data_IF_937867174776
#
_entry.id   IF_937867174776
#
_cell.length_a   1.000
_cell.length_b   1.000
_cell.length_c   1.000
_cell.angle_alpha   90.00
_cell.angle_beta   90.00
_cell.angle_gamma   90.00
#
_symmetry.space_group_name_H-M   'P 1'
#
loop_
_entity.id
_entity.type
_entity.pdbx_description
1 polymer ?
#
# COMPACT_ATOMS: atom_id res chain seq x y z
N UNK A 1 28.89 23.38 48.21
CA UNK A 1 28.57 23.64 46.63
C UNK A 1 28.55 22.60 45.62
N UNK A 2 28.24 21.11 45.65
CA UNK A 2 29.19 20.35 44.82
C UNK A 2 28.08 19.24 44.73
N UNK A 3 26.76 19.10 43.41
CA UNK A 3 25.89 18.32 43.42
C UNK A 3 25.00 18.47 42.07
N UNK A 4 25.12 19.79 41.43
CA UNK A 4 24.35 20.29 40.07
C UNK A 4 24.91 18.95 38.90
N UNK A 5 25.61 18.42 38.86
CA UNK A 5 26.25 18.48 37.61
C UNK A 5 26.08 17.07 37.02
N UNK A 6 25.07 16.02 37.58
CA UNK A 6 24.34 15.16 37.01
C UNK A 6 22.82 14.99 36.20
N UNK A 7 21.98 16.06 35.63
CA UNK A 7 20.81 16.66 35.17
C UNK A 7 21.11 16.68 34.27
N UNK A 8 22.31 16.38 33.06
CA UNK A 8 22.61 16.23 31.75
C UNK A 8 23.03 15.37 30.98
N UNK A 9 23.19 14.07 31.02
CA UNK A 9 23.40 13.19 30.92
C UNK A 9 22.47 11.53 29.83
N UNK A 10 21.03 12.55 30.69
CA UNK A 10 19.87 11.72 30.65
C UNK A 10 19.23 11.97 29.28
N UNK A 11 19.38 13.00 28.63
CA UNK A 11 18.40 13.57 27.73
C UNK A 11 19.00 13.35 26.19
N UNK A 12 20.05 12.64 26.03
CA UNK A 12 20.81 12.83 24.70
C UNK A 12 20.46 11.15 24.42
N UNK A 13 20.03 10.32 24.94
CA UNK A 13 19.21 9.02 24.35
C UNK A 13 17.53 8.87 23.73
N UNK A 14 17.16 10.31 23.78
CA UNK A 14 15.84 9.22 23.37
C UNK A 14 15.15 10.19 21.83
N UNK A 15 16.74 10.76 21.35
CA UNK A 15 16.69 11.34 19.75
C UNK A 15 16.77 10.53 18.55
N UNK A 16 17.16 9.12 19.37
CA UNK A 16 18.12 8.18 18.21
C UNK A 16 17.00 7.24 17.14
N UNK A 17 15.59 7.02 17.91
CA UNK A 17 14.85 6.23 17.04
C UNK A 17 14.55 7.52 16.12
N UNK A 18 15.33 7.71 14.43
CA UNK A 18 14.46 7.79 12.90
C UNK A 18 13.66 6.65 13.01
N UNK A 19 12.48 6.19 13.45
CA UNK A 19 11.86 5.09 12.74
C UNK A 19 11.72 5.64 11.10
N UNK A 20 12.35 5.08 10.33
CA UNK A 20 11.59 5.38 8.75
C UNK A 20 11.00 3.66 8.76
N UNK A 21 9.80 3.99 8.88
CA UNK A 21 9.22 2.84 8.60
C UNK A 21 9.65 2.87 6.98
N UNK A 22 9.90 1.44 6.30
CA UNK A 22 10.32 1.01 5.16
C UNK A 22 9.07 1.15 4.70
N UNK A 23 8.49 2.43 3.99
CA UNK A 23 6.86 2.33 3.40
C UNK A 23 7.75 2.44 1.76
N UNK A 24 6.97 0.66 0.71
CA UNK A 24 7.01 0.52 -0.49
C UNK A 24 6.18 1.53 -0.79
N UNK A 25 6.31 2.32 -2.21
CA UNK A 25 5.02 2.39 -3.17
C UNK A 25 5.01 1.40 -3.94
N UNK A 26 3.68 1.12 -3.62
CA UNK A 26 3.14 0.29 -5.02
C UNK A 26 2.23 0.66 -6.16
N UNK A 27 2.66 0.70 -7.31
CA UNK A 27 2.76 1.38 -8.44
C UNK A 27 1.00 0.51 -9.06
N UNK A 28 -0.11 0.88 -9.49
CA UNK A 28 -1.07 0.34 -9.69
C UNK A 28 -1.21 0.98 -10.95
N UNK A 29 -1.41 -0.08 -11.62
CA UNK A 29 -2.13 -0.45 -13.79
C UNK A 29 -3.34 -0.76 -13.22
N UNK A 30 -4.02 0.65 -14.28
CA UNK A 30 -5.49 1.08 -14.21
C UNK A 30 -6.23 0.46 -15.56
N UNK A 31 -7.46 0.06 -15.63
CA UNK A 31 -7.91 -0.82 -16.74
C UNK A 31 -9.60 -0.19 -16.85
N UNK A 32 -10.29 0.31 -18.00
CA UNK A 32 -11.50 0.31 -18.10
C UNK A 32 -12.43 -1.22 -17.75
N UNK A 33 -13.06 -1.54 -17.20
CA UNK A 33 -13.98 -2.44 -17.36
C UNK A 33 -15.03 -2.45 -18.86
N UNK A 34 -15.20 -3.79 -19.23
CA UNK A 34 -15.77 -3.96 -20.37
C UNK A 34 -14.89 -2.91 -21.83
N UNK A 35 -14.05 -2.95 -21.65
CA UNK A 35 -13.09 -2.84 -22.77
C UNK A 35 -11.68 -3.49 -22.96
N UNK A 36 -11.42 -4.96 -22.71
CA UNK A 36 -10.36 -5.33 -22.79
C UNK A 36 -9.25 -5.29 -23.63
N UNK A 37 -9.69 -4.95 -24.93
CA UNK A 37 -8.78 -4.59 -25.73
C UNK A 37 -8.33 -3.50 -25.82
N UNK A 38 -6.39 -3.57 -25.71
CA UNK A 38 -5.59 -2.54 -25.81
C UNK A 38 -5.69 -2.01 -27.30
N UNK A 39 -6.82 -0.99 -27.89
CA UNK A 39 -5.98 -0.62 -29.10
C UNK A 39 -4.93 -0.28 -29.09
N UNK A 40 -3.77 -1.06 -30.13
CA UNK A 40 -2.71 -1.40 -30.22
C UNK A 40 -2.61 -0.34 -31.59
N UNK A 41 -3.19 0.77 -31.89
CA UNK A 41 -3.50 1.59 -32.91
C UNK A 41 -3.44 2.72 -32.34
N UNK A 42 -3.83 2.97 -30.93
CA UNK A 42 -3.94 4.36 -30.43
C UNK A 42 -3.45 4.78 -28.93
N UNK A 43 -1.75 5.14 -28.70
CA UNK A 43 -1.21 5.30 -27.82
C UNK A 43 -2.12 6.42 -27.05
N UNK A 44 -2.50 5.75 -26.06
CA UNK A 44 -3.11 6.85 -24.90
C UNK A 44 -2.59 7.00 -23.99
N UNK A 45 -2.53 8.22 -23.14
CA UNK A 45 -1.74 8.38 -22.09
C UNK A 45 -2.74 7.35 -20.42
N UNK A 46 -1.76 6.26 -19.91
CA UNK A 46 -2.73 5.77 -19.11
C UNK A 46 -3.53 6.60 -17.88
N UNK A 47 -4.90 5.89 -17.63
CA UNK A 47 -5.83 6.52 -16.61
C UNK A 47 -4.81 6.91 -15.41
N UNK A 48 -5.16 8.17 -14.82
CA UNK A 48 -4.41 8.11 -13.56
C UNK A 48 -6.05 8.02 -12.29
N UNK A 49 -5.99 7.11 -11.75
CA UNK A 49 -6.99 7.68 -10.82
C UNK A 49 -6.04 7.74 -9.26
N UNK A 50 -6.58 8.73 -8.93
CA UNK A 50 -6.10 9.13 -7.44
C UNK A 50 -5.75 7.91 -6.35
N UNK A 51 -5.58 7.39 -6.61
CA UNK A 51 -5.40 6.37 -5.58
C UNK A 51 -3.82 5.59 -5.06
N UNK A 52 -3.35 6.01 -3.93
CA UNK A 52 -2.12 5.53 -3.40
C UNK A 52 -1.98 4.23 -2.49
N UNK A 53 -1.06 3.83 -2.73
CA UNK A 53 -1.07 2.26 -2.23
C UNK A 53 0.51 1.82 -1.65
N UNK A 54 0.68 1.76 -0.51
CA UNK A 54 2.07 1.74 0.37
C UNK A 54 2.37 0.33 0.95
N UNK A 55 3.54 -0.63 0.85
CA UNK A 55 3.57 -1.38 1.88
C UNK A 55 4.85 -1.20 3.21
N UNK A 56 4.04 -0.84 3.92
CA UNK A 56 4.83 -0.86 5.44
C UNK A 56 5.28 -2.50 5.70
N UNK A 57 7.06 -2.46 5.37
CA UNK A 57 7.86 -3.67 5.49
C UNK A 57 7.70 -3.99 7.45
N UNK A 58 7.84 -3.18 8.32
CA UNK A 58 7.68 -3.01 9.47
C UNK A 58 6.64 -3.50 10.43
N UNK A 59 5.32 -3.19 9.63
CA UNK A 59 4.62 -3.91 10.30
C UNK A 59 3.52 -4.76 9.36
N UNK A 60 4.14 -5.30 8.55
CA UNK A 60 3.34 -6.21 7.31
C UNK A 60 1.95 -5.26 6.76
N UNK A 61 2.04 -4.28 6.34
CA UNK A 61 0.64 -3.36 6.43
C UNK A 61 0.52 -2.87 5.07
N UNK A 62 -0.65 -3.15 4.01
CA UNK A 62 -0.59 -2.50 3.04
C UNK A 62 -1.91 -1.37 3.09
N UNK A 63 -1.52 -0.14 3.09
CA UNK A 63 -1.99 1.16 3.10
C UNK A 63 -2.20 1.26 1.77
N UNK A 64 -4.02 1.73 1.52
CA UNK A 64 -4.57 2.09 0.45
C UNK A 64 -5.16 3.73 0.81
N UNK A 65 -4.71 4.67 0.24
CA UNK A 65 -5.90 5.65 -0.13
C UNK A 65 -6.31 6.27 -1.40
N UNK A 66 -7.45 7.03 -0.89
CA UNK A 66 -8.20 7.43 -2.01
C UNK A 66 -9.52 8.51 -1.85
N UNK A 67 -10.04 8.60 -2.96
CA UNK A 67 -10.97 9.51 -2.37
C UNK A 67 -12.37 9.21 -1.60
N UNK A 68 -12.60 9.52 -0.21
CA UNK A 68 -13.72 8.89 0.48
C UNK A 68 -14.98 8.55 0.08
N UNK A 69 -15.29 9.20 -1.77
CA UNK A 69 -16.52 8.85 -1.99
C UNK A 69 -16.55 7.83 -3.08
N UNK A 70 -15.41 7.05 -2.81
CA UNK A 70 -14.95 5.84 -4.19
C UNK A 70 -15.80 4.87 -3.82
N UNK A 71 -16.91 4.11 -4.58
CA UNK A 71 -16.98 2.92 -4.32
C UNK A 71 -16.24 1.92 -4.80
N UNK A 72 -15.75 1.16 -3.89
CA UNK A 72 -14.54 0.04 -4.44
C UNK A 72 -14.69 -1.15 -3.58
N UNK A 73 -14.08 -1.91 -4.59
CA UNK A 73 -13.69 -3.47 -3.63
C UNK A 73 -12.57 -3.76 -3.82
N UNK A 74 -11.85 -3.94 -2.45
CA UNK A 74 -10.25 -4.23 -2.13
C UNK A 74 -10.18 -5.73 -2.11
N UNK A 75 -9.19 -6.62 -3.15
CA UNK A 75 -8.55 -7.90 -2.57
C UNK A 75 -7.29 -7.86 -2.79
N UNK A 76 -6.95 -8.72 -1.84
CA UNK A 76 -4.98 -8.90 -1.63
C UNK A 76 -5.16 -10.81 -2.08
N UNK A 77 -4.33 -10.53 -3.31
CA UNK A 77 -3.74 -12.50 -3.37
C UNK A 77 -2.23 -12.73 -3.24
N UNK A 78 -2.55 -13.85 -2.56
CA UNK A 78 -1.17 -14.42 -2.43
C UNK A 78 -0.97 -14.84 -4.32
N UNK A 79 0.77 -15.29 -4.31
CA UNK A 79 1.44 -16.06 -5.40
C UNK A 79 0.28 -17.55 -6.22
N UNK A 80 -0.29 -17.78 -5.46
CA UNK A 80 -1.04 -18.56 -5.80
C UNK A 80 -2.20 -18.18 -6.27
N UNK A 81 -2.57 -16.68 -6.35
CA UNK A 81 -4.18 -16.31 -6.70
C UNK A 81 -5.21 -16.68 -5.57
N UNK A 82 -4.69 -17.14 -4.32
CA UNK A 82 -5.96 -16.84 -3.32
C UNK A 82 -6.17 -15.63 -3.04
N UNK A 83 -7.39 -15.57 -2.46
CA UNK A 83 -7.49 -14.23 -1.91
C UNK A 83 -7.12 -14.55 -0.40
N UNK A 84 -6.07 -13.39 0.58
CA UNK A 84 -5.56 -13.85 1.45
C UNK A 84 -6.30 -12.55 2.70
N UNK A 85 -6.73 -11.53 1.95
CA UNK A 85 -7.51 -10.14 2.73
C UNK A 85 -8.19 -9.47 1.12
N UNK A 86 -9.37 -8.77 2.14
CA UNK A 86 -10.76 -8.45 1.35
C UNK A 86 -11.09 -6.67 2.23
N UNK A 87 -11.31 -5.71 1.61
CA UNK A 87 -12.02 -4.87 1.72
C UNK A 87 -13.39 -3.97 1.17
N UNK A 88 -14.13 -3.60 1.53
CA UNK A 88 -15.24 -3.02 0.82
C UNK A 88 -15.05 -1.88 0.44
N UNK A 89 -14.19 -0.78 1.00
CA UNK A 89 -14.19 0.42 1.17
C UNK A 89 -12.31 1.24 0.68
N UNK A 90 -12.23 2.41 0.10
CA UNK A 90 -10.87 2.81 0.53
C UNK A 90 -10.86 3.47 1.53
N UNK A 91 -9.40 3.84 1.88
CA UNK A 91 -9.00 4.48 2.91
C UNK A 91 -8.76 3.07 3.89
N UNK A 92 -8.44 2.45 3.84
CA UNK A 92 -8.14 1.12 4.37
C UNK A 92 -6.40 0.42 4.77
N UNK A 93 -6.54 -0.10 5.18
CA UNK A 93 -5.68 -1.38 6.07
C UNK A 93 -6.04 -2.74 5.93
N UNK A 94 -4.97 -3.11 5.07
CA UNK A 94 -4.70 -4.73 4.85
C UNK A 94 -3.55 -5.34 5.53
N UNK A 95 -4.01 -6.32 6.52
CA UNK A 95 -2.80 -6.82 6.92
C UNK A 95 -2.04 -8.22 6.24
N UNK A 96 -0.77 -8.41 6.22
CA UNK A 96 -0.04 -9.26 5.62
C UNK A 96 0.57 -9.86 6.90
N UNK A 97 0.35 -11.46 6.53
CA UNK A 97 0.68 -12.36 8.14
C UNK A 97 2.14 -12.22 8.03
N UNK A 98 3.03 -11.58 8.84
CA UNK A 98 4.74 -11.93 8.97
C UNK A 98 5.61 -13.17 8.70
N UNK A 99 4.48 -14.25 8.27
CA UNK A 99 5.09 -15.41 7.46
C UNK A 99 5.72 -15.46 6.18
N UNK A 100 4.42 -14.32 5.15
CA UNK A 100 4.24 -14.85 3.88
C UNK A 100 5.71 -13.67 3.17
N UNK A 101 6.07 -14.78 2.24
CA UNK A 101 7.25 -13.89 1.55
C UNK A 101 6.91 -14.85 0.00
N UNK A 102 7.04 -13.72 -0.60
CA UNK A 102 7.01 -14.02 -2.06
C UNK A 102 5.76 -12.68 -2.61
N UNK A 103 5.28 -12.75 -3.94
CA UNK A 103 4.79 -11.87 -4.98
C UNK A 103 3.14 -11.91 -4.43
N UNK A 104 2.75 -10.71 -3.70
CA UNK A 104 1.55 -10.43 -3.38
C UNK A 104 1.07 -9.59 -4.95
N UNK A 105 -0.40 -10.18 -4.76
CA UNK A 105 -1.18 -8.99 -6.10
C UNK A 105 -2.37 -8.25 -5.20
N UNK A 106 -2.01 -6.61 -5.44
CA UNK A 106 -3.95 -6.41 -4.78
C UNK A 106 -4.39 -5.74 -6.57
N UNK A 107 -5.96 -6.05 -5.99
CA UNK A 107 -6.55 -5.29 -7.13
C UNK A 107 -7.97 -4.53 -6.48
N UNK A 108 -7.83 -3.61 -7.06
CA UNK A 108 -9.01 -2.76 -6.34
C UNK A 108 -10.03 -2.81 -8.08
N UNK A 109 -11.55 -3.37 -7.57
CA UNK A 109 -12.75 -2.53 -8.44
C UNK A 109 -13.38 -1.76 -8.02
N UNK A 110 -13.43 -0.69 -8.68
CA UNK A 110 -14.72 -0.01 -9.13
C UNK A 110 -15.46 -0.05 -9.82
N UNK A 111 -16.74 1.06 -10.47
CA UNK A 111 -18.11 0.78 -10.82
C UNK A 111 -17.62 0.04 -12.18
N UNK A 112 -16.35 1.42 -13.28
CA UNK A 112 -16.37 0.84 -14.49
C UNK A 112 -14.49 0.71 -14.72
N UNK A 113 -13.89 0.29 -13.67
CA UNK A 113 -12.49 0.68 -13.48
C UNK A 113 -12.06 -0.93 -12.85
N UNK A 114 -11.08 -1.12 -12.73
CA UNK A 114 -10.00 -2.32 -12.32
C UNK A 114 -8.35 -1.48 -12.04
N UNK A 115 -8.06 -1.52 -10.75
CA UNK A 115 -6.27 -1.51 -10.77
C UNK A 115 -6.03 -2.05 -10.04
N UNK A 116 -4.65 -2.94 -10.47
CA UNK A 116 -3.87 -3.62 -10.14
C UNK A 116 -2.89 -3.51 -9.92
N UNK A 117 -2.32 -4.09 -8.59
CA UNK A 117 -0.65 -3.66 -8.51
C UNK A 117 0.42 -4.80 -7.78
N UNK A 118 1.51 -4.91 -7.96
CA UNK A 118 1.94 -5.92 -7.59
C UNK A 118 3.33 -5.44 -6.34
N UNK A 119 3.46 -6.00 -5.28
CA UNK A 119 4.62 -6.18 -5.10
C UNK A 119 5.41 -7.44 -3.90
N UNK A 120 6.92 -7.50 -4.30
CA UNK A 120 7.40 -8.35 -3.60
C UNK A 120 7.84 -8.23 -2.24
N UNK A 121 7.34 -9.06 -1.51
CA UNK A 121 7.56 -9.05 0.05
C UNK A 121 8.44 -10.13 0.88
#
# INVERSE_FOLDING_TARGET
MKKFLFLFGVLIFIGSFQSYAERSEIYMDFYKSGHANKSTTVHRSPMRIPIDVYYDEELHLIEIFGDKDMNVQIYLYDENGNIINYSPSINTILEVSDNHSGLLSIRIEGEDWIATGKIAV
#
